data_IF_898737675891
#
_entry.id   IF_898737675891
#
_cell.length_a   1.000
_cell.length_b   1.000
_cell.length_c   1.000
_cell.angle_alpha   90.00
_cell.angle_beta   90.00
_cell.angle_gamma   90.00
#
_symmetry.space_group_name_H-M   'P 1'
#
loop_
_entity.id
_entity.type
_entity.pdbx_description
1 polymer ?
#
# COMPACT_ATOMS: atom_id res chain seq x y z
N UNK A 1 4.67 53.30 -21.43
CA UNK A 1 4.28 53.07 -23.24
C UNK A 1 4.52 51.71 -23.42
N UNK A 2 3.99 50.42 -23.37
CA UNK A 2 4.59 49.32 -23.29
C UNK A 2 4.49 48.97 -25.20
N UNK A 3 5.44 49.39 -26.06
CA UNK A 3 5.38 48.95 -27.48
C UNK A 3 4.86 47.41 -27.43
N UNK A 4 3.52 46.77 -28.01
CA UNK A 4 3.49 45.30 -28.12
C UNK A 4 4.01 45.26 -29.70
N UNK A 5 5.06 44.34 -30.02
CA UNK A 5 5.36 43.71 -31.22
C UNK A 5 4.39 42.52 -31.59
N UNK A 6 2.96 43.08 -32.63
CA UNK A 6 2.85 41.67 -33.32
C UNK A 6 3.13 40.85 -34.21
N UNK A 7 3.91 40.33 -34.01
CA UNK A 7 4.20 38.89 -35.45
C UNK A 7 3.04 38.24 -35.82
N UNK A 8 2.89 38.80 -37.09
CA UNK A 8 2.12 37.71 -37.93
C UNK A 8 1.98 36.22 -38.23
N UNK A 9 1.34 35.24 -37.57
CA UNK A 9 1.50 34.12 -38.60
C UNK A 9 2.36 33.04 -37.27
N UNK A 10 2.18 33.77 -36.16
CA UNK A 10 2.54 32.56 -34.81
C UNK A 10 0.87 31.75 -34.63
N UNK A 11 0.63 30.71 -34.74
CA UNK A 11 0.00 29.87 -34.54
C UNK A 11 0.04 29.93 -33.44
N UNK A 12 -0.47 30.07 -31.88
CA UNK A 12 -0.21 29.80 -30.72
C UNK A 12 -0.69 28.53 -30.80
N UNK A 13 -0.62 27.28 -30.44
CA UNK A 13 -1.45 26.12 -30.13
C UNK A 13 -1.30 26.17 -28.72
N UNK A 14 -2.80 26.14 -28.12
CA UNK A 14 -2.67 26.51 -26.78
C UNK A 14 -2.06 25.02 -26.28
N UNK A 15 -1.49 25.48 -25.74
CA UNK A 15 -1.42 24.66 -24.55
C UNK A 15 -1.95 23.20 -24.06
N UNK A 16 -1.79 22.09 -24.85
CA UNK A 16 -2.78 20.89 -24.36
C UNK A 16 -2.43 20.81 -22.83
N UNK A 17 -3.02 21.02 -22.19
CA UNK A 17 -3.16 20.57 -20.50
C UNK A 17 -2.61 19.22 -20.31
N UNK A 18 -1.61 18.72 -20.45
CA UNK A 18 -1.53 17.22 -20.20
C UNK A 18 -2.08 16.86 -18.72
N UNK A 19 -3.27 16.08 -18.75
CA UNK A 19 -4.02 16.05 -17.31
C UNK A 19 -2.57 15.49 -16.68
N UNK A 20 -2.63 15.92 -15.34
CA UNK A 20 -1.52 16.14 -14.46
C UNK A 20 -1.90 13.84 -14.22
N UNK A 21 -0.84 13.38 -14.11
CA UNK A 21 -0.83 11.76 -14.01
C UNK A 21 -1.68 11.33 -12.40
N UNK A 22 -2.89 10.75 -12.82
CA UNK A 22 -3.65 10.35 -11.42
C UNK A 22 -2.68 9.64 -10.80
N UNK A 23 -1.79 9.78 -10.29
CA UNK A 23 -0.67 8.61 -9.62
C UNK A 23 -0.77 8.71 -7.89
N UNK A 24 -1.08 8.13 -7.38
CA UNK A 24 -1.14 7.38 -5.25
C UNK A 24 0.22 6.83 -5.05
N UNK A 25 0.64 7.30 -3.97
CA UNK A 25 2.29 7.07 -3.06
C UNK A 25 1.20 5.87 -2.10
N UNK A 26 2.52 5.13 -1.88
CA UNK A 26 2.37 3.79 -1.18
C UNK A 26 3.96 4.37 -0.04
N UNK A 27 3.76 4.75 1.09
CA UNK A 27 4.75 5.54 1.64
C UNK A 27 5.11 4.53 2.91
N UNK A 28 6.50 4.20 3.51
CA UNK A 28 6.70 3.61 4.06
C UNK A 28 6.99 3.86 5.35
N UNK A 29 6.10 3.51 7.07
CA UNK A 29 6.30 3.60 8.15
C UNK A 29 7.94 3.09 8.65
N UNK A 30 8.73 2.77 8.10
CA UNK A 30 9.54 1.67 8.38
C UNK A 30 11.04 2.67 10.08
N UNK A 31 10.64 3.75 9.25
CA UNK A 31 11.91 4.48 10.71
C UNK A 31 10.77 5.05 11.85
N UNK A 32 9.81 5.27 11.95
CA UNK A 32 8.44 5.30 12.47
C UNK A 32 8.65 4.65 13.76
N UNK A 33 8.90 5.84 14.78
CA UNK A 33 9.03 5.74 16.71
C UNK A 33 7.51 5.16 16.78
N UNK A 34 6.79 4.53 17.42
CA UNK A 34 5.59 4.16 18.50
C UNK A 34 5.15 5.63 19.03
N UNK A 35 5.53 6.23 19.70
CA UNK A 35 5.56 7.28 20.41
C UNK A 35 5.30 8.76 19.76
N UNK A 36 5.96 8.52 18.75
CA UNK A 36 5.87 9.61 17.46
C UNK A 36 4.30 9.65 16.24
N UNK A 37 3.64 10.30 16.99
CA UNK A 37 1.77 10.54 16.01
C UNK A 37 2.04 10.06 14.73
N UNK A 38 1.38 9.39 14.08
CA UNK A 38 1.53 9.17 12.24
C UNK A 38 1.57 10.59 11.42
N UNK A 39 0.56 11.15 11.97
CA UNK A 39 0.64 12.72 10.77
C UNK A 39 1.37 13.50 10.88
N UNK A 40 2.25 13.81 12.01
CA UNK A 40 3.72 14.23 12.60
C UNK A 40 5.01 13.62 11.89
N UNK A 41 5.06 12.27 11.71
CA UNK A 41 5.67 11.28 10.85
C UNK A 41 5.70 11.89 9.42
N UNK A 42 4.59 11.84 8.79
CA UNK A 42 4.28 11.91 7.32
C UNK A 42 4.95 13.06 6.70
N UNK A 43 4.67 14.35 7.80
CA UNK A 43 4.50 15.76 7.49
C UNK A 43 6.33 15.65 7.76
N UNK A 44 6.93 15.14 8.77
CA UNK A 44 8.61 15.24 8.87
C UNK A 44 9.02 14.72 7.49
N UNK A 45 8.85 13.34 6.99
CA UNK A 45 9.13 12.56 5.91
C UNK A 45 8.39 12.55 4.59
N UNK A 46 7.47 12.90 4.73
CA UNK A 46 6.89 13.15 3.16
C UNK A 46 6.22 13.83 2.94
N UNK A 47 6.60 15.21 3.69
CA UNK A 47 5.70 16.74 3.47
C UNK A 47 5.66 17.16 2.08
N UNK A 48 6.73 16.77 1.22
CA UNK A 48 6.07 17.41 -0.49
C UNK A 48 5.22 16.46 -0.83
N UNK A 49 5.18 15.52 -0.47
CA UNK A 49 3.53 14.71 -0.96
C UNK A 49 2.35 15.11 -0.50
N UNK A 50 0.98 15.60 -1.18
CA UNK A 50 -0.14 15.75 -0.56
C UNK A 50 -0.26 14.71 0.27
N UNK A 51 -0.80 14.71 1.23
CA UNK A 51 -1.98 13.89 2.25
C UNK A 51 -2.83 13.10 0.68
N UNK A 52 -3.54 13.59 0.36
CA UNK A 52 -4.91 13.18 -0.40
C UNK A 52 -3.93 12.49 -1.72
N UNK A 53 -2.57 12.22 -1.67
CA UNK A 53 -1.96 11.85 -2.74
C UNK A 53 -1.56 10.06 -2.35
N UNK A 54 -1.23 10.05 -0.73
CA UNK A 54 -0.76 9.11 -0.06
C UNK A 54 -1.83 7.71 -0.13
N UNK A 55 -1.91 6.79 -0.59
CA UNK A 55 -3.29 5.61 -0.70
C UNK A 55 -2.84 5.09 0.39
N UNK A 56 -1.76 4.83 1.01
CA UNK A 56 -1.56 3.62 1.77
C UNK A 56 0.00 4.06 2.40
N UNK A 57 0.01 3.20 4.22
CA UNK A 57 1.20 3.12 4.58
C UNK A 57 1.58 1.92 5.09
N UNK A 58 2.79 1.84 4.67
CA UNK A 58 3.10 0.33 4.55
C UNK A 58 4.77 -0.07 5.45
N UNK A 59 4.10 -0.77 6.87
CA UNK A 59 4.67 -0.78 8.29
C UNK A 59 4.04 -2.33 8.65
N UNK A 60 4.89 -2.41 9.96
CA UNK A 60 4.45 -3.39 10.72
C UNK A 60 3.48 -2.63 11.89
N UNK A 61 2.67 -3.70 12.45
CA UNK A 61 1.90 -3.30 13.53
C UNK A 61 2.12 -3.98 14.81
N UNK A 62 1.46 -5.02 14.92
CA UNK A 62 2.21 -6.15 15.76
C UNK A 62 3.11 -7.48 15.37
N UNK A 63 3.41 -8.47 16.48
CA UNK A 63 3.89 -9.30 15.42
C UNK A 63 2.90 -10.23 15.09
N UNK A 64 3.15 -11.16 13.85
CA UNK A 64 2.74 -12.38 13.20
C UNK A 64 3.64 -13.12 12.88
N UNK A 65 3.27 -14.33 12.99
CA UNK A 65 4.66 -15.63 11.97
C UNK A 65 4.19 -15.28 10.32
N UNK A 66 2.91 -14.39 10.07
CA UNK A 66 2.84 -14.24 8.41
C UNK A 66 3.52 -13.27 7.63
N UNK A 67 4.28 -12.58 8.48
CA UNK A 67 5.36 -11.83 7.78
C UNK A 67 6.50 -12.70 7.41
N UNK A 68 6.68 -13.36 8.49
CA UNK A 68 8.09 -14.51 7.22
C UNK A 68 9.62 -13.69 6.80
N UNK A 69 10.70 -14.15 6.78
CA UNK A 69 11.75 -13.73 5.54
C UNK A 69 11.72 -12.28 6.41
N UNK A 70 11.00 -11.08 6.98
CA UNK A 70 11.49 -9.99 7.57
C UNK A 70 11.67 -10.27 8.95
N UNK A 71 12.99 -9.87 9.80
CA UNK A 71 12.91 -10.00 11.03
C UNK A 71 11.59 -8.99 11.90
N UNK A 72 11.02 -8.98 12.45
CA UNK A 72 10.23 -8.01 13.36
C UNK A 72 11.40 -7.33 14.43
N UNK A 73 11.93 -5.91 14.04
CA UNK A 73 12.52 -5.77 15.36
C UNK A 73 11.65 -5.04 16.26
N UNK A 74 10.36 -4.16 15.74
CA UNK A 74 9.46 -3.25 16.64
C UNK A 74 8.20 -3.05 15.70
N UNK A 75 7.35 -2.82 16.77
CA UNK A 75 6.16 -1.98 16.12
C UNK A 75 6.26 -0.65 15.54
N UNK A 76 5.74 -0.23 14.32
CA UNK A 76 6.37 0.81 13.66
C UNK A 76 4.81 1.78 14.03
N UNK A 77 3.58 0.94 13.56
CA UNK A 77 2.47 1.92 13.69
C UNK A 77 1.69 1.45 14.75
N UNK A 78 1.18 1.85 15.71
CA UNK A 78 0.21 1.92 16.58
C UNK A 78 -1.25 1.03 15.99
N UNK A 79 -2.20 1.03 17.31
CA UNK A 79 -3.76 0.63 16.35
C UNK A 79 -4.27 2.02 16.43
N UNK A 80 -3.81 3.02 17.26
CA UNK A 80 -4.59 4.30 17.51
C UNK A 80 -3.55 4.81 16.01
N UNK A 81 -2.75 4.64 15.45
CA UNK A 81 -1.99 5.57 13.66
C UNK A 81 -3.13 4.74 13.19
N UNK A 82 -3.37 3.29 13.08
CA UNK A 82 -4.38 3.02 11.69
C UNK A 82 -5.31 3.29 11.81
N UNK A 83 -5.80 3.55 12.91
CA UNK A 83 -7.49 4.05 12.98
C UNK A 83 -7.44 5.72 12.40
N UNK A 84 -5.96 6.33 13.03
CA UNK A 84 -6.38 7.76 12.25
C UNK A 84 -6.22 7.69 10.73
N UNK A 85 -5.21 7.20 10.47
CA UNK A 85 -5.15 6.78 9.33
C UNK A 85 -6.15 6.08 8.04
N UNK A 86 -6.93 5.14 8.42
CA UNK A 86 -8.25 4.87 8.13
C UNK A 86 -9.60 5.99 7.93
N UNK A 87 -9.32 6.97 9.02
CA UNK A 87 -10.59 7.79 8.83
C UNK A 87 -9.87 9.19 8.38
N UNK A 88 -8.65 9.20 8.42
CA UNK A 88 -8.23 10.40 6.87
C UNK A 88 -8.12 9.01 5.40
N UNK A 89 -9.17 8.35 5.12
CA UNK A 89 -8.77 7.46 3.75
C UNK A 89 -7.35 6.95 3.66
N UNK A 90 -6.66 6.64 3.67
CA UNK A 90 -5.21 6.35 3.80
C UNK A 90 -5.56 4.91 4.61
N UNK A 91 -4.87 3.98 3.75
CA UNK A 91 -4.73 2.17 3.96
C UNK A 91 -3.36 2.14 4.78
N UNK A 92 -3.81 0.78 5.98
CA UNK A 92 -2.01 0.23 5.72
C UNK A 92 -2.36 -0.32 5.31
N UNK A 93 -0.97 -1.05 4.68
CA UNK A 93 -0.44 -2.44 3.74
C UNK A 93 0.72 -3.46 4.31
N UNK A 94 -0.41 -4.41 5.15
CA UNK A 94 0.80 -5.35 5.82
C UNK A 94 1.26 -6.49 5.10
N UNK A 95 2.87 -6.52 5.74
CA UNK A 95 3.77 -7.26 4.60
C UNK A 95 3.92 -8.71 5.19
N UNK A 96 2.37 -9.74 4.69
CA UNK A 96 2.20 -11.05 5.16
C UNK A 96 3.16 -11.79 4.08
N UNK A 97 4.73 -11.78 4.06
CA UNK A 97 5.07 -11.94 3.14
C UNK A 97 5.93 -13.90 3.72
N UNK A 98 5.36 -14.49 4.27
CA UNK A 98 6.18 -15.60 4.57
C UNK A 98 5.72 -16.79 3.72
N UNK A 99 6.98 -17.28 3.03
CA UNK A 99 7.04 -18.10 2.03
C UNK A 99 6.81 -19.47 2.72
N UNK A 100 6.40 -19.68 3.70
CA UNK A 100 6.63 -21.45 4.10
C UNK A 100 5.12 -21.52 5.14
N UNK A 101 4.32 -20.28 5.27
CA UNK A 101 2.97 -20.13 6.14
C UNK A 101 2.55 -21.69 6.14
N UNK A 102 2.15 -21.99 7.40
CA UNK A 102 1.28 -23.27 7.80
C UNK A 102 0.11 -23.22 7.83
N UNK A 103 -1.33 -24.03 7.76
CA UNK A 103 -2.35 -23.84 8.23
C UNK A 103 -2.81 -23.44 9.86
N UNK A 104 -2.04 -23.86 10.23
CA UNK A 104 -1.52 -23.63 11.59
C UNK A 104 -1.24 -22.31 12.33
N UNK A 105 -0.35 -21.47 11.60
CA UNK A 105 0.01 -20.28 11.81
C UNK A 105 -0.53 -19.20 11.27
N UNK A 106 -1.61 -20.04 10.19
CA UNK A 106 -2.82 -19.03 9.68
C UNK A 106 -3.73 -18.86 10.71
N UNK A 107 -3.99 -20.21 11.10
CA UNK A 107 -5.57 -19.95 12.41
C UNK A 107 -4.97 -19.20 13.38
N UNK A 108 -3.24 -19.07 14.03
CA UNK A 108 -3.53 -18.50 14.99
C UNK A 108 -3.38 -16.96 14.95
N UNK A 109 -3.28 -16.51 13.74
CA UNK A 109 -3.10 -15.13 13.12
C UNK A 109 -4.47 -14.74 12.83
N UNK A 110 -5.65 -15.57 12.99
CA UNK A 110 -7.35 -14.83 12.71
C UNK A 110 -7.68 -14.07 13.14
N UNK A 111 -7.22 -13.58 14.85
CA UNK A 111 -7.34 -11.83 15.50
C UNK A 111 -6.62 -11.33 15.07
N UNK A 112 -5.61 -11.58 14.74
CA UNK A 112 -4.58 -10.30 13.99
C UNK A 112 -5.23 -9.59 12.72
N UNK A 113 -5.53 -10.82 11.87
CA UNK A 113 -6.60 -10.51 10.40
C UNK A 113 -7.65 -9.63 10.78
N UNK A 114 -8.37 -10.34 11.92
CA UNK A 114 -9.97 -9.90 11.68
C UNK A 114 -9.47 -7.97 12.49
N UNK A 115 -8.74 -7.86 13.34
CA UNK A 115 -8.50 -6.57 13.57
C UNK A 115 -7.77 -5.74 12.76
N UNK A 116 -7.46 -6.12 11.56
CA UNK A 116 -7.06 -4.79 10.74
C UNK A 116 -7.85 -4.82 9.22
N UNK A 117 -8.71 -6.12 9.30
CA UNK A 117 -9.56 -6.28 8.58
C UNK A 117 -10.94 -4.48 8.35
N UNK A 118 -10.14 -4.40 6.86
CA UNK A 118 -10.90 -3.13 6.42
C UNK A 118 -10.51 -2.47 5.34
N UNK A 119 -11.72 -2.19 4.63
CA UNK A 119 -12.10 -1.85 3.06
C UNK A 119 -10.48 -1.37 2.35
N UNK A 120 -10.04 -0.45 3.19
CA UNK A 120 -8.92 0.63 2.87
C UNK A 120 -7.46 -0.22 2.98
N UNK A 121 -7.67 -1.15 3.37
CA UNK A 121 -6.43 -1.86 4.46
C UNK A 121 -6.03 -3.20 3.09
N UNK A 122 -4.81 -3.17 3.13
CA UNK A 122 -4.15 -4.22 2.23
C UNK A 122 -3.40 -5.25 2.58
N UNK A 123 -2.78 -6.64 1.84
CA UNK A 123 -2.16 -7.18 2.62
C UNK A 123 -0.99 -7.76 1.25
N UNK A 124 0.54 -7.83 1.47
CA UNK A 124 1.33 -8.01 0.73
C UNK A 124 1.10 -9.45 0.81
N UNK A 125 1.22 -10.22 0.00
CA UNK A 125 1.58 -12.16 0.15
C UNK A 125 2.55 -12.13 -0.81
N UNK A 126 2.94 -13.77 -0.32
CA UNK A 126 3.96 -14.17 -1.27
C UNK A 126 3.32 -15.75 -1.81
N UNK A 127 2.65 -16.39 -0.98
CA UNK A 127 2.13 -17.70 -0.76
C UNK A 127 1.07 -17.82 -1.07
N UNK A 128 0.02 -18.63 -2.14
CA UNK A 128 -0.50 -18.82 -2.95
C UNK A 128 -2.18 -18.82 -1.92
N UNK A 129 -1.54 -19.71 -0.94
CA UNK A 129 -2.47 -20.87 0.02
C UNK A 129 -2.74 -19.52 0.98
N UNK A 130 -1.92 -18.55 1.20
CA UNK A 130 -2.43 -17.33 2.31
C UNK A 130 -3.30 -16.93 1.65
N UNK A 131 -3.21 -16.38 0.03
CA UNK A 131 -4.05 -15.25 -0.56
C UNK A 131 -5.06 -15.92 -0.56
N UNK A 132 -5.25 -17.14 -1.24
CA UNK A 132 -6.61 -17.93 -1.29
C UNK A 132 -7.42 -18.35 0.13
N UNK A 133 -6.95 -18.09 1.60
CA UNK A 133 -6.96 -17.95 2.89
C UNK A 133 -7.80 -16.51 3.54
N UNK A 134 -6.63 -15.97 2.93
CA UNK A 134 -7.03 -14.55 3.34
C UNK A 134 -8.16 -13.80 2.34
N UNK A 135 -8.66 -14.26 1.25
CA UNK A 135 -9.70 -14.02 -0.05
C UNK A 135 -10.75 -14.45 0.39
N UNK A 136 -10.98 -15.99 1.04
CA UNK A 136 -12.14 -16.99 1.77
C UNK A 136 -12.52 -15.79 3.25
N UNK A 137 -11.98 -15.63 3.90
CA UNK A 137 -12.46 -15.43 5.45
C UNK A 137 -12.06 -13.37 5.61
N UNK A 138 -11.22 -12.79 5.09
CA UNK A 138 -11.31 -11.63 4.85
C UNK A 138 -11.16 -10.76 3.28
N UNK A 139 -12.53 -10.92 2.70
CA UNK A 139 -12.84 -10.03 1.55
C UNK A 139 -12.55 -8.50 1.18
N UNK A 140 -12.87 -7.84 2.51
CA UNK A 140 -12.38 -6.73 2.48
C UNK A 140 -10.85 -6.16 1.94
N UNK A 141 -9.83 -7.13 2.18
CA UNK A 141 -8.85 -6.89 2.34
C UNK A 141 -8.09 -7.16 0.67
N UNK A 142 -7.55 -5.59 0.11
CA UNK A 142 -7.03 -5.52 -1.15
C UNK A 142 -6.30 -6.59 -0.86
N UNK A 143 -5.60 -7.51 -1.71
CA UNK A 143 -4.40 -8.44 -1.87
C UNK A 143 -3.43 -8.40 -2.87
N UNK A 144 -2.12 -7.91 -2.67
CA UNK A 144 -0.85 -7.39 -3.80
C UNK A 144 -0.28 -8.47 -3.58
N UNK A 145 0.16 -9.18 -4.63
CA UNK A 145 1.39 -10.00 -4.71
C UNK A 145 2.75 -9.45 -4.94
N UNK A 146 3.75 -9.68 -4.13
CA UNK A 146 4.72 -9.40 -3.90
C UNK A 146 5.84 -9.65 -4.95
N UNK A 147 6.50 -8.65 -5.25
CA UNK A 147 7.56 -8.39 -6.70
C UNK A 147 8.37 -9.91 -6.35
N UNK A 148 8.69 -10.10 -5.42
CA UNK A 148 9.65 -11.47 -5.48
C UNK A 148 9.22 -12.86 -5.97
N UNK A 149 7.36 -12.61 -6.16
CA UNK A 149 7.20 -13.64 -6.56
C UNK A 149 7.12 -14.56 -7.87
N UNK A 150 7.61 -13.70 -8.15
CA UNK A 150 8.21 -13.83 -9.83
C UNK A 150 7.16 -14.28 -10.78
N UNK A 151 6.04 -13.24 -10.60
CA UNK A 151 5.05 -13.68 -12.10
C UNK A 151 5.47 -13.29 -13.32
N UNK A 152 6.32 -14.44 -14.01
CA UNK A 152 6.75 -13.94 -15.63
C UNK A 152 6.47 -14.83 -16.50
N UNK A 153 5.12 -15.40 -16.43
CA UNK A 153 4.64 -16.35 -17.48
C UNK A 153 3.62 -15.78 -17.64
N UNK A 154 2.45 -15.94 -18.86
CA UNK A 154 1.03 -15.78 -18.85
C UNK A 154 0.28 -17.19 -18.15
N UNK A 155 0.75 -18.15 -17.97
CA UNK A 155 0.55 -19.13 -17.01
C UNK A 155 -0.03 -18.79 -15.66
N UNK A 156 0.85 -17.62 -15.12
CA UNK A 156 0.82 -17.58 -13.71
C UNK A 156 0.31 -16.11 -13.74
N UNK A 157 -0.32 -15.59 -14.53
CA UNK A 157 -0.89 -14.66 -14.59
C UNK A 157 -2.46 -14.97 -14.69
N UNK A 158 -2.64 -16.17 -15.92
CA UNK A 158 -4.07 -16.59 -15.78
C UNK A 158 -4.80 -17.42 -14.60
N UNK A 159 -3.81 -18.05 -13.48
CA UNK A 159 -4.35 -18.19 -12.44
C UNK A 159 -5.61 -17.16 -12.15
N UNK A 160 -6.80 -17.65 -11.52
CA UNK A 160 -8.02 -17.01 -10.97
C UNK A 160 -7.19 -16.10 -10.04
N UNK A 161 -6.76 -15.37 -10.01
CA UNK A 161 -6.46 -14.09 -9.03
C UNK A 161 -7.51 -13.26 -9.51
N UNK A 162 -8.83 -13.44 -9.23
CA UNK A 162 -9.45 -11.84 -9.37
C UNK A 162 -9.01 -10.74 -8.43
N UNK A 163 -8.14 -10.83 -8.25
CA UNK A 163 -7.40 -9.25 -7.91
C UNK A 163 -7.22 -8.80 -8.37
N UNK A 164 -7.76 -7.42 -9.01
CA UNK A 164 -7.53 -5.90 -9.36
C UNK A 164 -6.22 -5.80 -8.72
N UNK A 165 -5.10 -6.13 -9.64
CA UNK A 165 -3.36 -6.05 -9.47
C UNK A 165 -3.35 -4.88 -10.54
N UNK A 166 -3.30 -3.68 -9.27
CA UNK A 166 -2.36 -2.57 -9.60
C UNK A 166 -0.98 -3.07 -9.28
N UNK A 167 0.13 -2.79 -10.10
CA UNK A 167 1.40 -3.20 -9.80
C UNK A 167 2.07 -1.87 -8.93
N UNK A 168 2.29 -2.52 -8.16
CA UNK A 168 3.77 -1.60 -7.11
C UNK A 168 4.88 -1.71 -7.84
N UNK A 169 5.24 -0.70 -8.61
CA UNK A 169 6.81 -0.54 -9.25
C UNK A 169 7.48 0.19 -7.72
#
# INVERSE_FOLDING_TARGET
MRIGVTIPGTVYHEAQTIPEPDYTFTVSARSKQTSVPVFQFLRRHFGHIPLNRIESLFGFVEYTPLYGGRVFHRRELSERDVFQLNNAGIGLRLPLSNHFVSPAEYEASQEFLQKYHRELNSVIVTHDDLARWVRRDFPEFRIDARVIKNINTSKNWNRPWSCTTKWCC
#
